data_IF_510444516228
#
_entry.id   IF_510444516228
#
_cell.length_a   1.000
_cell.length_b   1.000
_cell.length_c   1.000
_cell.angle_alpha   90.00
_cell.angle_beta   90.00
_cell.angle_gamma   90.00
#
_symmetry.space_group_name_H-M   'P 1'
#
loop_
_entity.id
_entity.type
_entity.pdbx_description
1 polymer ?
#
# COMPACT_ATOMS: atom_id res chain seq x y z
N UNK A 1 18.99 -18.40 34.58
CA UNK A 1 18.36 -17.21 34.04
C UNK A 1 17.63 -18.10 33.01
N UNK A 2 16.71 -17.28 32.57
CA UNK A 2 15.20 -17.71 31.73
C UNK A 2 16.11 -17.38 30.56
N UNK A 3 16.41 -18.68 29.53
CA UNK A 3 16.82 -18.31 27.99
C UNK A 3 15.69 -18.09 27.05
N UNK A 4 15.62 -16.99 26.46
CA UNK A 4 14.60 -16.89 25.41
C UNK A 4 14.46 -17.90 24.29
N UNK A 5 13.45 -17.80 24.53
CA UNK A 5 12.74 -18.94 23.44
C UNK A 5 12.09 -18.60 22.28
N UNK A 6 12.74 -19.26 20.94
CA UNK A 6 12.10 -18.44 19.75
C UNK A 6 10.75 -18.94 19.82
N UNK A 7 9.50 -18.23 20.10
CA UNK A 7 8.51 -18.14 19.67
C UNK A 7 8.00 -18.34 18.62
N UNK A 8 7.31 -19.19 18.10
CA UNK A 8 6.93 -19.54 17.31
C UNK A 8 6.29 -18.72 15.88
N UNK A 9 7.30 -18.72 14.60
CA UNK A 9 7.39 -17.73 13.58
C UNK A 9 5.40 -17.52 13.34
N UNK A 10 5.11 -16.35 13.12
CA UNK A 10 3.89 -16.78 12.72
C UNK A 10 3.77 -17.29 11.30
N UNK A 11 2.51 -17.61 11.58
CA UNK A 11 1.73 -19.10 10.36
C UNK A 11 2.01 -18.67 8.74
N UNK A 12 2.32 -17.27 8.75
CA UNK A 12 2.00 -16.37 7.55
C UNK A 12 2.82 -15.36 7.60
N UNK A 13 4.46 -15.62 6.71
CA UNK A 13 5.53 -14.65 7.20
C UNK A 13 5.02 -13.23 6.14
N UNK A 14 5.22 -11.91 7.03
CA UNK A 14 4.82 -11.29 5.49
C UNK A 14 5.76 -10.24 5.12
N UNK A 15 5.85 -10.96 3.93
CA UNK A 15 7.31 -10.51 3.53
C UNK A 15 6.92 -9.07 2.23
N UNK A 16 7.92 -7.99 2.43
CA UNK A 16 7.69 -7.11 1.56
C UNK A 16 9.18 -7.29 0.66
N UNK A 17 8.71 -6.99 -0.67
CA UNK A 17 10.19 -6.93 -1.74
C UNK A 17 9.68 -5.60 -1.96
N UNK A 18 11.09 -5.35 -2.21
CA UNK A 18 11.30 -3.75 -2.90
C UNK A 18 12.24 -3.62 -4.05
N UNK A 19 12.00 -2.58 -4.91
CA UNK A 19 12.36 -2.67 -6.40
C UNK A 19 13.73 -2.17 -6.47
N UNK A 20 14.45 -1.72 -7.42
CA UNK A 20 15.35 -1.05 -7.61
C UNK A 20 15.05 0.31 -7.27
N UNK A 21 13.63 1.02 -7.79
CA UNK A 21 13.15 3.04 -7.19
C UNK A 21 12.93 2.47 -5.94
N UNK A 22 13.12 1.72 -5.17
CA UNK A 22 13.12 1.47 -3.87
C UNK A 22 11.17 1.31 -3.30
N UNK A 23 10.18 1.04 -4.28
CA UNK A 23 9.27 0.81 -4.21
C UNK A 23 8.37 -0.26 -3.76
N UNK A 24 7.65 -0.51 -3.23
CA UNK A 24 7.48 -2.39 -2.96
C UNK A 24 6.45 -2.95 -4.03
N UNK A 25 7.61 -3.92 -4.77
CA UNK A 25 6.38 -4.74 -5.54
C UNK A 25 5.73 -5.31 -4.85
N UNK A 26 4.62 -4.75 -4.89
CA UNK A 26 3.54 -5.72 -4.68
C UNK A 26 2.92 -7.10 -5.38
N UNK A 27 2.94 -7.80 -5.01
CA UNK A 27 2.83 -9.36 -5.87
C UNK A 27 1.08 -9.55 -5.86
N UNK A 28 1.04 -8.91 -7.19
CA UNK A 28 -0.46 -9.31 -7.79
C UNK A 28 -1.59 -9.93 -7.22
N UNK A 29 -1.73 -8.95 -6.13
CA UNK A 29 -3.66 -8.87 -5.91
C UNK A 29 -4.12 -7.43 -5.34
N UNK A 30 -3.97 -6.45 -6.11
CA UNK A 30 -4.11 -4.75 -5.87
C UNK A 30 -4.84 -4.04 -6.64
N UNK A 31 -4.37 -4.50 -8.04
CA UNK A 31 -4.97 -3.93 -9.41
C UNK A 31 -6.35 -3.22 -9.37
N UNK A 32 -7.78 -3.86 -8.93
CA UNK A 32 -8.97 -3.32 -9.36
C UNK A 32 -9.13 -1.98 -9.02
N UNK A 33 -8.79 -1.49 -7.53
CA UNK A 33 -9.22 -0.35 -6.68
C UNK A 33 -8.04 0.44 -6.80
N UNK A 34 -7.32 0.31 -7.37
CA UNK A 34 -5.74 1.44 -7.68
C UNK A 34 -5.81 2.20 -9.26
N UNK A 35 -7.03 1.74 -9.61
CA UNK A 35 -7.63 3.07 -10.62
C UNK A 35 -6.93 4.59 -10.35
N UNK A 36 -5.69 5.15 -10.38
CA UNK A 36 -5.40 6.06 -10.24
C UNK A 36 -6.81 7.33 -10.80
N UNK A 37 -7.42 8.43 -10.25
CA UNK A 37 -8.31 8.88 -10.60
C UNK A 37 -8.03 10.37 -10.98
N UNK A 38 -8.13 10.71 -11.99
CA UNK A 38 -7.38 11.96 -12.56
C UNK A 38 -7.71 13.34 -11.28
N UNK A 39 -7.05 14.30 -11.38
CA UNK A 39 -7.45 15.22 -10.00
C UNK A 39 -8.65 16.10 -11.05
N UNK A 40 -8.35 16.20 -12.02
CA UNK A 40 -9.53 17.22 -12.59
C UNK A 40 -10.94 16.57 -12.56
N UNK A 41 -11.17 15.17 -11.89
CA UNK A 41 -12.00 14.62 -11.03
C UNK A 41 -12.79 14.76 -9.54
N UNK A 42 -11.67 15.24 -8.97
CA UNK A 42 -11.47 15.52 -7.83
C UNK A 42 -12.57 16.65 -7.26
N UNK A 43 -12.26 17.55 -8.11
CA UNK A 43 -13.46 18.83 -8.41
C UNK A 43 -14.82 19.06 -9.34
N UNK A 44 -15.52 18.46 -8.98
CA UNK A 44 -16.78 18.10 -9.83
C UNK A 44 -17.24 19.73 -10.51
N UNK A 45 -17.16 20.97 -9.73
CA UNK A 45 -17.27 21.92 -9.95
C UNK A 45 -16.23 23.25 -9.15
N UNK A 46 -15.31 23.37 -9.87
CA UNK A 46 -14.30 24.88 -9.40
C UNK A 46 -14.29 25.70 -9.24
N UNK A 47 -15.33 26.34 -10.08
CA UNK A 47 -15.87 28.01 -10.12
C UNK A 47 -16.77 27.79 -8.96
N UNK A 48 -17.76 26.82 -8.49
CA UNK A 48 -18.76 26.59 -7.60
C UNK A 48 -18.13 26.65 -6.24
N UNK A 49 -16.87 26.49 -6.17
CA UNK A 49 -16.01 26.06 -4.75
C UNK A 49 -15.36 27.56 -4.50
N UNK A 50 -15.01 28.05 -5.60
CA UNK A 50 -14.46 29.32 -5.18
C UNK A 50 -15.15 30.63 -4.74
N UNK A 51 -16.18 30.56 -4.22
CA UNK A 51 -17.23 31.82 -4.25
C UNK A 51 -17.21 31.76 -2.69
#
# INVERSE_FOLDING_TARGET
MEMPRNERSPENPQILVVGQDGMALTGGNGDEDSREIPVTEQVEQPAKVMR
#
